data_IF_962964934545
#
_entry.id   IF_962964934545
#
_cell.length_a   1.000
_cell.length_b   1.000
_cell.length_c   1.000
_cell.angle_alpha   90.00
_cell.angle_beta   90.00
_cell.angle_gamma   90.00
#
_symmetry.space_group_name_H-M   'P 1'
#
loop_
_entity.id
_entity.type
_entity.pdbx_description
1 polymer ?
2 polymer ?
3 branched ?
4 branched ?
5 branched ?
6 branched ?
7 non-polymer ?
8 non-polymer ?
9 water ?
#
# COMPACT_ATOMS: atom_id res chain seq x y z
N UNK A 1 -11.84 9.73 -18.27
CA UNK A 1 -12.68 9.31 -17.15
C UNK A 1 -12.09 9.76 -15.83
N UNK A 2 -12.95 9.93 -14.82
CA UNK A 2 -12.50 10.33 -13.48
C UNK A 2 -13.47 9.78 -12.45
N UNK A 3 -13.04 8.82 -11.61
CA UNK A 3 -13.96 8.24 -10.62
C UNK A 3 -14.34 9.19 -9.50
N UNK A 4 -13.63 10.30 -9.34
CA UNK A 4 -13.91 11.30 -8.30
C UNK A 4 -13.88 10.68 -6.90
N UNK A 5 -12.93 9.76 -6.70
CA UNK A 5 -12.69 9.17 -5.40
C UNK A 5 -12.05 10.21 -4.49
N UNK A 6 -11.95 9.93 -3.19
CA UNK A 6 -11.17 10.81 -2.31
C UNK A 6 -9.70 10.73 -2.64
N UNK A 7 -8.94 11.64 -2.04
CA UNK A 7 -7.50 11.63 -2.23
C UNK A 7 -6.82 12.19 -0.99
N UNK A 8 -5.60 11.71 -0.76
CA UNK A 8 -4.84 12.13 0.40
C UNK A 8 -4.15 13.46 0.14
N UNK A 9 -3.72 14.09 1.22
CA UNK A 9 -2.83 15.23 1.18
C UNK A 9 -1.51 14.70 1.70
N UNK A 10 -0.52 14.61 0.81
CA UNK A 10 0.72 13.95 1.18
C UNK A 10 1.63 14.88 1.96
N UNK A 11 1.36 16.18 1.92
CA UNK A 11 2.13 17.17 2.64
C UNK A 11 1.80 17.09 4.13
N UNK A 12 2.11 15.95 4.74
CA UNK A 12 1.99 15.74 6.17
C UNK A 12 3.18 14.93 6.65
N UNK A 13 3.59 15.11 7.91
CA UNK A 13 4.67 14.28 8.45
C UNK A 13 4.22 12.84 8.56
N UNK A 14 5.10 11.91 8.18
CA UNK A 14 4.75 10.51 8.14
C UNK A 14 5.72 9.63 8.91
N UNK A 15 6.75 10.21 9.51
CA UNK A 15 7.68 9.52 10.39
C UNK A 15 7.78 10.38 11.65
N UNK A 16 7.06 9.99 12.69
CA UNK A 16 6.95 10.77 13.91
C UNK A 16 7.66 10.08 15.07
N UNK A 17 8.43 10.86 15.82
CA UNK A 17 9.13 10.38 17.00
C UNK A 17 8.73 11.24 18.19
N UNK A 18 8.23 10.61 19.25
CA UNK A 18 7.89 11.28 20.49
C UNK A 18 8.63 10.57 21.62
N UNK A 19 8.90 11.31 22.68
CA UNK A 19 9.45 10.67 23.86
C UNK A 19 8.34 9.95 24.62
N UNK A 20 8.74 8.95 25.41
CA UNK A 20 7.76 8.13 26.12
C UNK A 20 6.93 9.02 27.05
N UNK A 21 5.60 8.86 26.99
CA UNK A 21 4.69 9.68 27.74
C UNK A 21 4.24 10.95 27.03
N UNK A 22 5.00 11.40 26.03
CA UNK A 22 4.65 12.61 25.27
C UNK A 22 3.61 12.28 24.23
N UNK A 23 2.53 13.06 24.18
CA UNK A 23 1.43 12.77 23.27
C UNK A 23 1.86 12.89 21.80
N UNK A 24 1.45 11.92 20.99
CA UNK A 24 1.74 11.90 19.58
C UNK A 24 0.51 12.14 18.72
N UNK A 25 0.70 12.80 17.58
CA UNK A 25 -0.39 13.11 16.66
C UNK A 25 0.00 12.64 15.26
N UNK A 26 -0.91 11.92 14.60
CA UNK A 26 -0.71 11.43 13.25
C UNK A 26 -1.74 12.12 12.34
N UNK A 27 -1.26 12.92 11.39
CA UNK A 27 -2.13 13.79 10.59
C UNK A 27 -2.43 13.13 9.24
N UNK A 28 -3.68 12.73 9.07
CA UNK A 28 -4.19 12.21 7.79
C UNK A 28 -5.24 13.17 7.28
N UNK A 29 -4.97 13.79 6.13
CA UNK A 29 -5.90 14.72 5.50
C UNK A 29 -6.51 14.05 4.28
N UNK A 30 -7.83 13.95 4.25
CA UNK A 30 -8.55 13.30 3.16
C UNK A 30 -9.52 14.32 2.56
N UNK A 31 -9.35 14.57 1.27
CA UNK A 31 -10.18 15.52 0.53
C UNK A 31 -11.20 14.77 -0.31
N UNK A 32 -12.32 15.44 -0.61
CA UNK A 32 -13.37 14.89 -1.47
C UNK A 32 -13.88 13.55 -0.94
N UNK A 33 -14.21 13.53 0.36
CA UNK A 33 -14.56 12.26 1.01
C UNK A 33 -15.80 11.64 0.42
N UNK A 34 -16.78 12.46 0.01
CA UNK A 34 -17.99 11.90 -0.57
C UNK A 34 -18.71 11.06 0.46
N UNK A 35 -19.14 9.87 0.04
CA UNK A 35 -19.83 8.93 0.90
C UNK A 35 -18.88 7.93 1.56
N UNK A 36 -17.57 8.16 1.47
CA UNK A 36 -16.59 7.22 2.00
C UNK A 36 -16.34 7.50 3.48
N UNK A 37 -15.51 6.65 4.10
CA UNK A 37 -15.19 6.80 5.51
C UNK A 37 -13.71 6.47 5.73
N UNK A 38 -13.13 7.13 6.73
CA UNK A 38 -11.70 7.06 7.02
C UNK A 38 -11.49 6.27 8.30
N UNK A 39 -10.46 5.42 8.32
CA UNK A 39 -10.19 4.58 9.48
C UNK A 39 -8.71 4.61 9.79
N UNK A 40 -8.39 4.36 11.05
CA UNK A 40 -7.02 4.19 11.52
C UNK A 40 -6.86 2.76 11.99
N UNK A 41 -5.78 2.09 11.56
CA UNK A 41 -5.50 0.74 12.01
C UNK A 41 -4.04 0.64 12.41
N UNK A 42 -3.76 -0.29 13.33
CA UNK A 42 -2.40 -0.62 13.74
C UNK A 42 -1.93 -1.82 12.92
N UNK A 43 -0.90 -1.62 12.12
CA UNK A 43 -0.51 -2.62 11.12
C UNK A 43 0.08 -3.87 11.75
N UNK A 44 0.80 -3.71 12.87
CA UNK A 44 1.51 -4.84 13.46
C UNK A 44 0.58 -6.02 13.75
N UNK A 45 -0.57 -5.75 14.36
CA UNK A 45 -1.51 -6.81 14.70
C UNK A 45 -2.87 -6.64 14.01
N UNK A 46 -2.99 -5.71 13.07
CA UNK A 46 -4.23 -5.50 12.32
C UNK A 46 -5.38 -5.10 13.26
N UNK A 47 -5.03 -4.31 14.28
CA UNK A 47 -6.01 -3.86 15.26
C UNK A 47 -6.70 -2.60 14.76
N UNK A 48 -8.03 -2.65 14.69
CA UNK A 48 -8.78 -1.46 14.33
C UNK A 48 -8.73 -0.48 15.49
N UNK A 49 -8.40 0.78 15.20
CA UNK A 49 -8.37 1.81 16.24
C UNK A 49 -9.61 2.68 16.17
N UNK A 50 -9.82 3.36 15.05
CA UNK A 50 -11.00 4.19 14.83
C UNK A 50 -11.57 3.90 13.45
N UNK A 51 -12.86 4.19 13.31
CA UNK A 51 -13.58 4.05 12.05
C UNK A 51 -14.57 5.20 11.98
N UNK A 52 -14.31 6.17 11.12
CA UNK A 52 -15.16 7.35 11.09
C UNK A 52 -15.04 8.12 12.39
N UNK A 53 -16.17 8.62 12.88
CA UNK A 53 -16.17 9.36 14.13
C UNK A 53 -15.98 8.47 15.35
N UNK A 54 -16.24 7.18 15.21
CA UNK A 54 -16.25 6.26 16.34
C UNK A 54 -14.88 5.64 16.59
N UNK A 55 -14.59 5.39 17.85
CA UNK A 55 -13.39 4.68 18.26
C UNK A 55 -13.77 3.21 18.42
N UNK A 56 -12.95 2.32 17.84
CA UNK A 56 -13.22 0.90 17.98
C UNK A 56 -12.48 0.29 19.16
N UNK A 57 -11.18 0.57 19.27
CA UNK A 57 -10.37 -0.02 20.33
C UNK A 57 -10.88 0.43 21.70
N UNK A 58 -10.70 -0.45 22.70
CA UNK A 58 -10.99 -0.10 24.07
C UNK A 58 -9.80 0.53 24.78
N UNK A 59 -8.65 0.60 24.12
CA UNK A 59 -7.48 1.34 24.61
C UNK A 59 -7.84 2.82 24.57
N UNK A 60 -8.16 3.40 25.72
CA UNK A 60 -8.64 4.78 25.77
C UNK A 60 -7.59 5.80 25.37
N UNK A 61 -6.37 5.39 25.06
CA UNK A 61 -5.37 6.36 24.63
C UNK A 61 -5.55 6.80 23.19
N UNK A 62 -6.38 6.11 22.42
CA UNK A 62 -6.54 6.39 20.99
C UNK A 62 -7.86 7.10 20.76
N UNK A 63 -7.79 8.26 20.09
CA UNK A 63 -8.96 9.01 19.69
C UNK A 63 -8.68 9.67 18.34
N UNK A 64 -9.72 9.82 17.53
CA UNK A 64 -9.60 10.52 16.26
C UNK A 64 -10.20 11.91 16.43
N UNK A 65 -9.38 12.93 16.20
CA UNK A 65 -9.80 14.33 16.35
C UNK A 65 -10.18 14.84 14.96
N UNK A 66 -11.48 14.94 14.70
CA UNK A 66 -11.95 15.48 13.45
C UNK A 66 -13.21 16.33 13.66
N UNK A 67 -13.14 17.63 13.42
CA UNK A 67 -14.37 18.43 13.42
C UNK A 67 -15.20 18.14 12.19
N UNK A 68 -16.52 18.29 12.32
CA UNK A 68 -17.43 18.01 11.23
C UNK A 68 -17.09 18.85 10.00
N UNK A 69 -17.12 18.21 8.83
CA UNK A 69 -16.82 18.86 7.58
C UNK A 69 -15.34 19.02 7.30
N UNK A 70 -14.48 18.83 8.29
CA UNK A 70 -13.05 19.00 8.08
C UNK A 70 -12.48 17.79 7.34
N UNK A 71 -11.33 18.02 6.71
CA UNK A 71 -10.57 16.96 6.07
C UNK A 71 -9.53 16.34 6.99
N UNK A 72 -9.33 16.87 8.19
CA UNK A 72 -8.27 16.43 9.08
C UNK A 72 -8.75 15.26 9.93
N UNK A 73 -8.07 14.12 9.81
CA UNK A 73 -8.35 12.93 10.61
C UNK A 73 -7.13 12.63 11.48
N UNK A 74 -6.89 13.46 12.49
CA UNK A 74 -5.71 13.32 13.33
C UNK A 74 -5.91 12.22 14.35
N UNK A 75 -5.02 11.23 14.35
CA UNK A 75 -5.03 10.19 15.38
C UNK A 75 -4.22 10.70 16.56
N UNK A 76 -4.86 10.79 17.72
CA UNK A 76 -4.19 11.24 18.93
C UNK A 76 -3.81 10.02 19.75
N UNK A 77 -2.57 9.97 20.19
CA UNK A 77 -2.07 8.85 20.98
C UNK A 77 -1.52 9.43 22.28
N UNK A 78 -2.36 9.45 23.31
CA UNK A 78 -1.94 9.94 24.60
C UNK A 78 -1.16 8.86 25.34
N UNK A 79 -0.25 9.30 26.21
CA UNK A 79 0.56 8.43 27.05
C UNK A 79 1.21 7.27 26.29
N UNK A 80 1.99 7.54 25.24
CA UNK A 80 2.59 6.46 24.47
C UNK A 80 3.73 5.78 25.21
N UNK A 81 3.87 4.49 24.94
CA UNK A 81 4.91 3.63 25.49
C UNK A 81 5.70 3.06 24.33
N UNK A 82 6.94 2.61 24.57
CA UNK A 82 7.72 2.02 23.47
C UNK A 82 6.99 0.89 22.75
N UNK A 83 6.05 0.23 23.44
CA UNK A 83 5.26 -0.82 22.83
C UNK A 83 4.43 -0.31 21.66
N UNK A 84 4.04 0.97 21.70
CA UNK A 84 3.20 1.54 20.66
C UNK A 84 3.95 1.84 19.37
N UNK A 85 5.28 1.78 19.37
CA UNK A 85 6.05 2.07 18.17
C UNK A 85 5.71 1.08 17.06
N UNK A 86 5.63 1.59 15.84
CA UNK A 86 5.31 0.76 14.69
C UNK A 86 4.61 1.58 13.62
N UNK A 87 4.05 0.87 12.64
CA UNK A 87 3.40 1.48 11.48
C UNK A 87 1.90 1.54 11.73
N UNK A 88 1.32 2.71 11.47
CA UNK A 88 -0.11 2.94 11.57
C UNK A 88 -0.63 3.38 10.21
N UNK A 89 -1.84 2.93 9.86
CA UNK A 89 -2.36 3.13 8.51
C UNK A 89 -3.67 3.90 8.55
N UNK A 90 -3.75 4.96 7.75
CA UNK A 90 -4.98 5.71 7.52
C UNK A 90 -5.59 5.16 6.23
N UNK A 91 -6.75 4.51 6.35
CA UNK A 91 -7.33 3.86 5.18
C UNK A 91 -8.74 4.39 4.91
N UNK A 92 -9.06 4.45 3.61
CA UNK A 92 -10.35 4.89 3.10
C UNK A 92 -11.09 3.65 2.59
N UNK A 93 -12.40 3.58 2.88
CA UNK A 93 -13.15 2.36 2.63
C UNK A 93 -13.61 2.19 1.18
N UNK A 94 -12.83 2.72 0.23
CA UNK A 94 -13.08 2.47 -1.17
C UNK A 94 -12.80 1.00 -1.51
N UNK A 95 -13.22 0.60 -2.71
CA UNK A 95 -13.05 -0.77 -3.20
C UNK A 95 -12.20 -0.75 -4.46
N UNK A 96 -10.90 -1.12 -4.38
CA UNK A 96 -10.14 -1.54 -3.20
C UNK A 96 -9.79 -0.34 -2.32
N UNK A 97 -9.25 -0.61 -1.13
CA UNK A 97 -8.98 0.46 -0.18
C UNK A 97 -7.95 1.44 -0.73
N UNK A 98 -7.97 2.65 -0.18
CA UNK A 98 -6.88 3.59 -0.26
C UNK A 98 -6.23 3.65 1.10
N UNK A 99 -4.90 3.70 1.13
CA UNK A 99 -4.16 3.63 2.37
C UNK A 99 -2.96 4.57 2.33
N UNK A 100 -2.59 5.07 3.51
CA UNK A 100 -1.42 5.90 3.71
C UNK A 100 -0.74 5.45 4.99
N UNK A 101 0.54 5.11 4.91
CA UNK A 101 1.24 4.52 6.05
C UNK A 101 1.98 5.58 6.84
N UNK A 102 2.01 5.42 8.15
CA UNK A 102 2.69 6.32 9.07
C UNK A 102 3.56 5.51 10.01
N UNK A 103 4.78 5.97 10.24
CA UNK A 103 5.68 5.34 11.19
C UNK A 103 5.71 6.17 12.47
N UNK A 104 5.52 5.49 13.61
CA UNK A 104 5.42 6.13 14.91
C UNK A 104 6.48 5.52 15.82
N UNK A 105 7.35 6.36 16.37
CA UNK A 105 8.45 5.91 17.22
C UNK A 105 8.32 6.54 18.60
N UNK A 106 8.48 5.73 19.63
CA UNK A 106 8.42 6.18 21.02
C UNK A 106 9.77 5.91 21.66
N UNK A 107 10.47 6.97 22.05
CA UNK A 107 11.85 6.87 22.53
C UNK A 107 11.90 7.07 24.04
N UNK A 108 12.79 6.31 24.68
CA UNK A 108 12.93 6.33 26.14
C UNK A 108 13.80 7.50 26.62
N UNK B 1 -13.19 -12.21 38.21
CA UNK B 1 -13.32 -11.98 36.78
C UNK B 1 -13.96 -10.63 36.48
N UNK B 2 -13.74 -10.14 35.26
CA UNK B 2 -14.55 -9.03 34.78
C UNK B 2 -15.96 -9.54 34.51
N UNK B 3 -16.95 -8.73 34.87
CA UNK B 3 -18.34 -9.15 34.73
C UNK B 3 -18.68 -9.49 33.27
N UNK B 4 -17.94 -8.90 32.33
CA UNK B 4 -18.06 -9.23 30.91
C UNK B 4 -16.66 -9.51 30.38
N UNK B 5 -16.41 -10.77 30.00
CA UNK B 5 -15.12 -11.19 29.44
C UNK B 5 -15.37 -11.99 28.17
N UNK B 6 -15.51 -11.32 27.03
CA UNK B 6 -15.84 -12.03 25.78
C UNK B 6 -14.72 -12.94 25.32
N UNK B 7 -15.11 -14.08 24.76
CA UNK B 7 -14.17 -15.06 24.22
C UNK B 7 -14.74 -15.66 22.94
N UNK B 8 -13.85 -16.19 22.12
CA UNK B 8 -14.26 -16.89 20.91
C UNK B 8 -14.83 -18.25 21.30
N UNK B 9 -16.06 -18.53 20.87
CA UNK B 9 -16.66 -19.81 21.24
C UNK B 9 -16.01 -20.98 20.49
N UNK B 10 -15.54 -20.74 19.28
CA UNK B 10 -14.99 -21.80 18.43
C UNK B 10 -14.07 -21.16 17.40
N UNK B 11 -13.11 -21.91 16.86
CA UNK B 11 -12.32 -21.39 15.75
C UNK B 11 -13.17 -21.26 14.51
N UNK B 12 -12.75 -20.36 13.63
CA UNK B 12 -13.43 -20.18 12.35
C UNK B 12 -13.24 -21.42 11.48
N UNK B 13 -14.30 -21.83 10.79
CA UNK B 13 -14.26 -22.97 9.89
C UNK B 13 -13.83 -22.51 8.50
N UNK B 14 -12.73 -23.07 7.99
CA UNK B 14 -12.33 -22.84 6.61
C UNK B 14 -13.52 -23.12 5.68
N UNK B 15 -13.57 -22.40 4.57
CA UNK B 15 -14.66 -22.56 3.62
C UNK B 15 -14.11 -22.57 2.21
N UNK B 16 -14.68 -23.42 1.37
CA UNK B 16 -14.37 -23.47 -0.05
C UNK B 16 -15.64 -23.22 -0.84
N UNK B 17 -15.57 -22.33 -1.84
CA UNK B 17 -16.75 -21.97 -2.60
C UNK B 17 -16.40 -21.74 -4.07
N UNK B 18 -17.23 -22.22 -4.98
CA UNK B 18 -16.96 -22.00 -6.41
C UNK B 18 -17.23 -20.56 -6.84
N UNK B 19 -16.59 -20.18 -7.94
CA UNK B 19 -16.75 -18.82 -8.46
C UNK B 19 -18.22 -18.58 -8.80
N UNK B 20 -18.70 -17.38 -8.46
CA UNK B 20 -20.07 -17.01 -8.71
C UNK B 20 -21.06 -17.41 -7.64
N UNK B 21 -20.66 -18.28 -6.70
CA UNK B 21 -21.55 -18.66 -5.62
C UNK B 21 -21.30 -17.79 -4.40
N UNK B 22 -22.18 -17.92 -3.41
CA UNK B 22 -22.04 -17.22 -2.15
C UNK B 22 -21.25 -18.06 -1.16
N UNK B 23 -20.48 -17.37 -0.32
CA UNK B 23 -19.79 -18.02 0.79
C UNK B 23 -20.11 -17.27 2.07
N UNK B 24 -20.06 -17.99 3.18
CA UNK B 24 -20.35 -17.44 4.49
C UNK B 24 -19.20 -17.76 5.42
N UNK B 25 -18.68 -16.74 6.08
CA UNK B 25 -17.64 -16.89 7.08
C UNK B 25 -18.24 -16.53 8.43
N UNK B 26 -18.20 -17.48 9.36
CA UNK B 26 -18.89 -17.36 10.64
C UNK B 26 -17.88 -17.30 11.78
N UNK B 27 -18.07 -16.31 12.65
CA UNK B 27 -17.29 -16.14 13.87
C UNK B 27 -18.24 -16.24 15.06
N UNK B 28 -17.94 -17.15 16.01
CA UNK B 28 -18.82 -17.43 17.13
C UNK B 28 -18.15 -16.93 18.41
N UNK B 29 -18.83 -16.02 19.11
CA UNK B 29 -18.30 -15.42 20.33
C UNK B 29 -19.23 -15.72 21.50
N UNK B 30 -18.65 -15.67 22.70
CA UNK B 30 -19.38 -15.78 23.95
C UNK B 30 -19.26 -14.49 24.74
N UNK B 31 -20.33 -14.12 25.44
CA UNK B 31 -20.32 -13.01 26.40
C UNK B 31 -19.78 -11.72 25.79
N UNK B 32 -20.24 -11.41 24.58
CA UNK B 32 -19.77 -10.21 23.90
C UNK B 32 -20.10 -8.96 24.69
N UNK B 33 -21.29 -8.89 25.28
CA UNK B 33 -21.67 -7.75 26.08
C UNK B 33 -21.69 -6.47 25.24
N UNK B 34 -21.05 -5.42 25.76
CA UNK B 34 -21.05 -4.14 25.04
C UNK B 34 -19.98 -4.05 23.97
N UNK B 35 -19.17 -5.08 23.79
CA UNK B 35 -18.05 -5.09 22.88
C UNK B 35 -18.50 -5.31 21.44
N UNK B 36 -17.57 -5.06 20.51
CA UNK B 36 -17.86 -5.02 19.08
C UNK B 36 -17.04 -6.06 18.32
N UNK B 37 -17.69 -6.76 17.39
CA UNK B 37 -17.06 -7.78 16.56
C UNK B 37 -16.81 -7.21 15.17
N UNK B 38 -15.61 -7.40 14.63
CA UNK B 38 -15.26 -6.89 13.32
C UNK B 38 -14.64 -7.97 12.45
N UNK B 39 -14.91 -7.88 11.15
CA UNK B 39 -14.34 -8.75 10.13
C UNK B 39 -13.39 -7.95 9.25
N UNK B 40 -12.24 -8.53 8.95
CA UNK B 40 -11.23 -7.88 8.12
C UNK B 40 -10.67 -8.87 7.12
N UNK B 41 -10.23 -8.35 5.98
CA UNK B 41 -9.44 -9.12 5.03
C UNK B 41 -7.98 -9.03 5.46
N UNK B 42 -7.37 -10.18 5.74
CA UNK B 42 -6.00 -10.19 6.24
C UNK B 42 -5.01 -9.83 5.14
N UNK B 43 -5.19 -10.39 3.95
CA UNK B 43 -4.19 -10.23 2.89
C UNK B 43 -4.01 -8.77 2.50
N UNK B 44 -5.12 -8.02 2.43
CA UNK B 44 -5.07 -6.61 2.08
C UNK B 44 -5.25 -5.70 3.27
N UNK B 45 -5.36 -6.25 4.48
CA UNK B 45 -5.56 -5.47 5.70
C UNK B 45 -6.65 -4.43 5.52
N UNK B 46 -7.81 -4.90 5.09
CA UNK B 46 -8.96 -4.05 4.80
C UNK B 46 -10.07 -4.33 5.79
N UNK B 47 -10.58 -3.26 6.41
CA UNK B 47 -11.74 -3.39 7.29
C UNK B 47 -12.97 -3.71 6.44
N UNK B 48 -13.66 -4.78 6.78
CA UNK B 48 -14.87 -5.18 6.06
C UNK B 48 -16.16 -4.80 6.81
N UNK B 49 -16.31 -5.28 8.04
CA UNK B 49 -17.53 -5.03 8.83
C UNK B 49 -17.17 -4.69 10.26
N UNK B 50 -18.06 -3.92 10.92
CA UNK B 50 -17.99 -3.69 12.35
C UNK B 50 -19.40 -3.80 12.92
N UNK B 51 -19.62 -4.76 13.81
CA UNK B 51 -20.95 -5.08 14.35
C UNK B 51 -21.84 -5.38 13.16
N UNK B 52 -23.02 -4.75 13.04
CA UNK B 52 -23.96 -4.98 11.96
C UNK B 52 -23.82 -3.97 10.82
N UNK B 53 -22.72 -3.23 10.78
CA UNK B 53 -22.46 -2.26 9.73
C UNK B 53 -21.36 -2.79 8.82
N UNK B 54 -21.63 -2.81 7.52
CA UNK B 54 -20.60 -3.11 6.53
C UNK B 54 -19.80 -1.84 6.29
N UNK B 55 -18.49 -1.89 6.53
CA UNK B 55 -17.65 -0.72 6.33
C UNK B 55 -17.20 -0.61 4.87
N UNK B 56 -16.76 -1.73 4.29
CA UNK B 56 -16.28 -1.67 2.92
C UNK B 56 -17.42 -1.28 1.97
N UNK B 57 -17.06 -0.52 0.95
CA UNK B 57 -17.99 -0.18 -0.11
C UNK B 57 -18.16 -1.31 -1.13
N UNK B 58 -17.49 -2.44 -0.91
CA UNK B 58 -17.75 -3.64 -1.68
C UNK B 58 -19.18 -4.09 -1.41
N UNK B 59 -20.06 -3.91 -2.38
CA UNK B 59 -21.47 -4.23 -2.17
C UNK B 59 -21.74 -5.74 -2.10
N UNK B 60 -20.74 -6.57 -2.40
CA UNK B 60 -20.91 -8.01 -2.29
C UNK B 60 -20.78 -8.51 -0.85
N UNK B 61 -20.52 -7.64 0.11
CA UNK B 61 -20.24 -8.02 1.49
C UNK B 61 -21.39 -7.59 2.38
N UNK B 62 -21.93 -8.55 3.14
CA UNK B 62 -22.93 -8.27 4.15
C UNK B 62 -22.60 -8.97 5.45
N UNK B 63 -23.23 -8.50 6.52
CA UNK B 63 -23.01 -9.04 7.87
C UNK B 63 -24.35 -9.33 8.52
N UNK B 64 -24.43 -10.44 9.25
CA UNK B 64 -25.60 -10.80 10.02
C UNK B 64 -25.12 -11.39 11.34
N UNK B 65 -25.97 -11.27 12.36
CA UNK B 65 -25.64 -11.84 13.66
C UNK B 65 -26.88 -12.50 14.25
N UNK B 66 -26.64 -13.54 15.05
CA UNK B 66 -27.70 -14.27 15.74
C UNK B 66 -27.39 -14.24 17.24
N UNK B 67 -28.23 -13.54 17.99
CA UNK B 67 -28.11 -13.45 19.45
C UNK B 67 -26.78 -12.83 19.88
N UNK B 68 -26.17 -12.01 19.02
CA UNK B 68 -24.85 -11.43 19.29
C UNK B 68 -23.78 -12.50 19.54
N UNK B 69 -24.06 -13.75 19.19
CA UNK B 69 -23.09 -14.83 19.34
C UNK B 69 -22.52 -15.29 18.01
N UNK B 70 -23.36 -15.54 17.02
CA UNK B 70 -22.91 -15.91 15.69
C UNK B 70 -22.79 -14.64 14.85
N UNK B 71 -21.62 -14.41 14.28
CA UNK B 71 -21.38 -13.26 13.42
C UNK B 71 -20.96 -13.80 12.07
N UNK B 72 -21.90 -13.81 11.13
CA UNK B 72 -21.70 -14.43 9.84
C UNK B 72 -21.51 -13.34 8.80
N UNK B 73 -20.35 -13.34 8.16
CA UNK B 73 -20.10 -12.45 7.03
C UNK B 73 -20.38 -13.22 5.75
N UNK B 74 -21.18 -12.62 4.88
CA UNK B 74 -21.52 -13.19 3.59
C UNK B 74 -20.79 -12.44 2.48
N UNK B 75 -20.32 -13.18 1.49
CA UNK B 75 -19.65 -12.62 0.32
C UNK B 75 -20.41 -13.09 -0.91
N UNK B 76 -21.18 -12.19 -1.53
CA UNK B 76 -21.91 -12.51 -2.76
C UNK B 76 -20.96 -12.69 -3.94
N UNK B 77 -21.40 -13.50 -4.91
CA UNK B 77 -20.78 -13.62 -6.23
C UNK B 77 -19.27 -13.69 -6.13
N UNK B 78 -18.75 -14.80 -5.62
CA UNK B 78 -17.31 -14.89 -5.31
C UNK B 78 -16.45 -14.75 -6.56
N UNK B 79 -15.41 -13.92 -6.41
CA UNK B 79 -14.34 -13.74 -7.38
C UNK B 79 -13.11 -14.49 -6.88
N UNK B 80 -12.26 -14.94 -7.81
CA UNK B 80 -11.04 -15.64 -7.41
C UNK B 80 -10.16 -14.78 -6.53
N UNK B 81 -10.24 -13.46 -6.67
CA UNK B 81 -9.52 -12.52 -5.82
C UNK B 81 -10.05 -12.47 -4.39
N UNK B 82 -11.18 -13.12 -4.09
CA UNK B 82 -11.65 -13.20 -2.71
C UNK B 82 -10.92 -14.24 -1.89
N UNK B 83 -10.20 -15.17 -2.53
CA UNK B 83 -9.48 -16.21 -1.81
C UNK B 83 -8.44 -15.62 -0.87
N UNK B 84 -8.36 -16.17 0.33
CA UNK B 84 -7.36 -15.72 1.28
C UNK B 84 -7.87 -15.78 2.70
N UNK B 85 -7.15 -15.10 3.58
CA UNK B 85 -7.40 -15.14 5.01
C UNK B 85 -8.29 -13.99 5.44
N UNK B 86 -9.19 -14.28 6.38
CA UNK B 86 -10.11 -13.30 6.95
C UNK B 86 -10.01 -13.35 8.46
N UNK B 87 -10.05 -12.19 9.10
CA UNK B 87 -9.86 -12.07 10.53
C UNK B 87 -11.14 -11.60 11.22
N UNK B 88 -11.46 -12.24 12.34
CA UNK B 88 -12.55 -11.82 13.22
C UNK B 88 -11.96 -11.22 14.48
N UNK B 89 -12.39 -10.01 14.82
CA UNK B 89 -11.74 -9.22 15.86
C UNK B 89 -12.77 -8.75 16.87
N UNK B 90 -12.36 -8.73 18.15
CA UNK B 90 -13.17 -8.18 19.24
C UNK B 90 -12.37 -7.06 19.88
N UNK B 91 -13.02 -5.92 20.13
CA UNK B 91 -12.34 -4.74 20.67
C UNK B 91 -12.13 -4.79 22.17
N UNK B 92 -11.73 -5.95 22.71
CA UNK B 92 -11.31 -6.00 24.09
C UNK B 92 -9.93 -5.37 24.24
N UNK B 93 -9.52 -5.16 25.48
CA UNK B 93 -8.18 -4.65 25.80
C UNK B 93 -7.48 -5.67 26.68
N UNK B 94 -6.52 -6.46 26.15
CA UNK B 94 -6.06 -6.44 24.76
C UNK B 94 -7.08 -7.02 23.78
N UNK B 95 -6.96 -6.68 22.51
CA UNK B 95 -7.90 -7.17 21.51
C UNK B 95 -7.71 -8.67 21.30
N UNK B 96 -8.77 -9.33 20.81
CA UNK B 96 -8.71 -10.74 20.49
C UNK B 96 -8.95 -10.94 18.99
N UNK B 97 -8.23 -11.91 18.42
CA UNK B 97 -8.26 -12.15 16.98
C UNK B 97 -8.21 -13.64 16.69
N UNK B 98 -8.91 -14.04 15.64
CA UNK B 98 -8.74 -15.37 15.05
C UNK B 98 -8.98 -15.23 13.55
N UNK B 99 -8.44 -16.19 12.80
CA UNK B 99 -8.46 -16.13 11.34
C UNK B 99 -9.03 -17.40 10.72
N UNK B 100 -9.71 -17.22 9.60
CA UNK B 100 -10.16 -18.34 8.79
C UNK B 100 -9.85 -18.06 7.33
N UNK B 101 -9.82 -19.14 6.54
CA UNK B 101 -9.41 -19.07 5.14
C UNK B 101 -10.60 -19.36 4.24
N UNK B 102 -10.81 -18.49 3.26
CA UNK B 102 -11.80 -18.71 2.22
C UNK B 102 -11.08 -19.17 0.96
N UNK B 103 -11.36 -20.39 0.52
CA UNK B 103 -10.75 -20.96 -0.67
C UNK B 103 -11.77 -20.88 -1.81
N UNK B 104 -11.29 -20.53 -3.00
CA UNK B 104 -12.15 -20.34 -4.16
C UNK B 104 -11.75 -21.32 -5.24
N UNK B 105 -12.73 -22.01 -5.81
CA UNK B 105 -12.48 -22.97 -6.87
C UNK B 105 -13.11 -22.50 -8.17
N UNK C 3 -14.69 -4.70 -14.12
CA UNK C 3 -13.60 -4.32 -15.02
C UNK C 3 -12.61 -5.46 -15.29
N UNK C 4 -12.64 -6.49 -14.45
CA UNK C 4 -11.77 -7.67 -14.61
C UNK C 4 -10.28 -7.28 -14.61
N UNK C 5 -9.90 -6.45 -13.64
CA UNK C 5 -8.51 -6.10 -13.46
C UNK C 5 -7.73 -7.32 -12.96
N UNK C 6 -6.40 -7.27 -12.99
CA UNK C 6 -5.61 -8.34 -12.39
C UNK C 6 -5.72 -8.35 -10.88
N UNK C 7 -5.20 -9.42 -10.28
CA UNK C 7 -5.20 -9.56 -8.83
C UNK C 7 -4.01 -10.41 -8.42
N UNK C 8 -3.52 -10.18 -7.20
CA UNK C 8 -2.35 -10.88 -6.72
C UNK C 8 -2.70 -12.29 -6.26
N UNK C 9 -1.66 -13.09 -6.10
CA UNK C 9 -1.72 -14.44 -5.56
C UNK C 9 -1.02 -14.42 -4.20
N UNK C 10 -1.80 -14.54 -3.12
CA UNK C 10 -1.28 -14.25 -1.79
C UNK C 10 -0.58 -15.42 -1.08
N UNK C 11 -0.86 -16.67 -1.44
CA UNK C 11 -0.18 -17.80 -0.79
C UNK C 11 1.23 -17.98 -1.35
N UNK C 12 2.07 -16.98 -1.07
CA UNK C 12 3.49 -17.03 -1.42
C UNK C 12 4.29 -16.51 -0.25
N UNK C 13 5.54 -16.97 -0.10
CA UNK C 13 6.39 -16.46 0.98
C UNK C 13 6.70 -15.00 0.76
N UNK C 14 6.61 -14.22 1.85
CA UNK C 14 6.79 -12.78 1.76
C UNK C 14 7.79 -12.20 2.75
N UNK C 15 8.41 -13.04 3.59
CA UNK C 15 9.50 -12.63 4.47
C UNK C 15 10.60 -13.67 4.24
N UNK C 16 11.59 -13.32 3.41
CA UNK C 16 12.60 -14.28 2.99
C UNK C 16 13.94 -13.92 3.59
N UNK C 17 14.63 -14.92 4.13
CA UNK C 17 15.95 -14.77 4.71
C UNK C 17 16.91 -15.74 4.03
N UNK C 18 18.00 -15.21 3.49
CA UNK C 18 19.04 -16.04 2.89
C UNK C 18 20.37 -15.68 3.52
N UNK C 19 21.27 -16.65 3.54
CA UNK C 19 22.63 -16.38 3.99
C UNK C 19 23.41 -15.70 2.87
N UNK C 20 24.46 -14.98 3.26
CA UNK C 20 25.24 -14.22 2.29
C UNK C 20 25.83 -15.16 1.24
N UNK C 21 25.70 -14.77 -0.03
CA UNK C 21 26.14 -15.60 -1.13
C UNK C 21 25.10 -16.55 -1.67
N UNK C 22 24.06 -16.86 -0.91
CA UNK C 22 23.00 -17.74 -1.38
C UNK C 22 21.99 -16.95 -2.20
N UNK C 23 21.66 -17.43 -3.40
CA UNK C 23 20.75 -16.70 -4.27
C UNK C 23 19.37 -16.63 -3.64
N UNK C 24 18.76 -15.45 -3.71
CA UNK C 24 17.44 -15.23 -3.18
C UNK C 24 16.41 -15.03 -4.27
N UNK C 25 15.19 -15.52 -4.03
CA UNK C 25 14.09 -15.44 -4.97
C UNK C 25 12.87 -14.87 -4.27
N UNK C 26 12.24 -13.88 -4.90
CA UNK C 26 11.01 -13.28 -4.41
C UNK C 26 9.91 -13.61 -5.41
N UNK C 27 8.90 -14.34 -4.96
CA UNK C 27 7.87 -14.88 -5.84
C UNK C 27 6.66 -13.94 -5.85
N UNK C 28 6.43 -13.30 -6.98
CA UNK C 28 5.25 -12.48 -7.20
C UNK C 28 4.43 -13.16 -8.29
N UNK C 29 3.24 -13.61 -7.94
CA UNK C 29 2.33 -14.24 -8.88
C UNK C 29 1.18 -13.27 -9.16
N UNK C 30 0.99 -12.92 -10.43
CA UNK C 30 -0.03 -11.97 -10.86
C UNK C 30 -0.95 -12.67 -11.84
N UNK C 31 -2.23 -12.73 -11.51
CA UNK C 31 -3.22 -13.43 -12.34
C UNK C 31 -4.03 -12.43 -13.15
N UNK C 32 -4.51 -12.89 -14.31
CA UNK C 32 -5.38 -12.11 -15.19
C UNK C 32 -4.71 -10.78 -15.56
N UNK C 33 -3.47 -10.87 -16.05
CA UNK C 33 -2.66 -9.66 -16.27
C UNK C 33 -3.26 -8.75 -17.35
N UNK C 34 -3.80 -9.33 -18.41
CA UNK C 34 -4.35 -8.52 -19.48
C UNK C 34 -3.26 -7.69 -20.13
N UNK C 35 -3.54 -6.41 -20.34
CA UNK C 35 -2.61 -5.49 -20.97
C UNK C 35 -1.75 -4.71 -19.96
N UNK C 36 -1.76 -5.09 -18.69
CA UNK C 36 -0.96 -4.41 -17.69
C UNK C 36 0.45 -5.00 -17.64
N UNK C 37 1.30 -4.42 -16.79
CA UNK C 37 2.68 -4.86 -16.70
C UNK C 37 3.14 -4.85 -15.25
N UNK C 38 4.11 -5.72 -14.95
CA UNK C 38 4.59 -5.95 -13.59
C UNK C 38 6.01 -5.40 -13.46
N UNK C 39 6.28 -4.75 -12.33
CA UNK C 39 7.58 -4.15 -12.09
C UNK C 39 8.04 -4.48 -10.68
N UNK C 40 9.36 -4.51 -10.48
CA UNK C 40 9.96 -4.69 -9.16
C UNK C 40 10.73 -3.43 -8.80
N UNK C 41 10.55 -2.96 -7.57
CA UNK C 41 11.27 -1.78 -7.09
C UNK C 41 11.83 -2.09 -5.71
N UNK C 42 12.92 -1.40 -5.38
CA UNK C 42 13.49 -1.44 -4.04
C UNK C 42 12.94 -0.25 -3.28
N UNK C 43 12.16 -0.51 -2.23
CA UNK C 43 11.44 0.59 -1.58
C UNK C 43 12.37 1.54 -0.85
N UNK C 44 13.48 1.03 -0.32
CA UNK C 44 14.34 1.86 0.52
C UNK C 44 14.75 3.14 -0.18
N UNK C 45 15.21 3.04 -1.43
CA UNK C 45 15.62 4.22 -2.18
C UNK C 45 14.80 4.40 -3.45
N UNK C 46 13.71 3.65 -3.62
CA UNK C 46 12.82 3.78 -4.78
C UNK C 46 13.56 3.48 -6.08
N UNK C 47 14.49 2.54 -6.03
CA UNK C 47 15.24 2.16 -7.21
C UNK C 47 14.46 1.12 -8.00
N UNK C 48 14.20 1.42 -9.28
CA UNK C 48 13.52 0.46 -10.14
C UNK C 48 14.48 -0.68 -10.47
N UNK C 49 14.02 -1.92 -10.31
CA UNK C 49 14.84 -3.08 -10.60
C UNK C 49 14.51 -3.68 -11.96
N UNK C 50 13.25 -4.08 -12.16
CA UNK C 50 12.79 -4.59 -13.45
C UNK C 50 11.47 -3.94 -13.80
N UNK C 51 11.16 -3.93 -15.09
CA UNK C 51 9.88 -3.39 -15.58
C UNK C 51 9.44 -4.30 -16.72
N UNK C 52 8.42 -5.11 -16.47
CA UNK C 52 8.04 -6.10 -17.46
C UNK C 52 9.17 -7.09 -17.64
N UNK C 53 9.41 -7.48 -18.89
CA UNK C 53 10.50 -8.40 -19.16
C UNK C 53 11.88 -7.78 -19.06
N UNK C 54 11.98 -6.46 -19.20
CA UNK C 54 13.28 -5.80 -19.27
C UNK C 54 13.76 -5.40 -17.88
N UNK C 55 15.07 -5.42 -17.71
CA UNK C 55 15.74 -5.02 -16.48
C UNK C 55 16.16 -3.56 -16.58
N UNK C 56 15.85 -2.77 -15.55
CA UNK C 56 16.25 -1.37 -15.53
C UNK C 56 17.57 -1.18 -14.79
N UNK C 57 17.71 -1.79 -13.60
CA UNK C 57 18.91 -1.58 -12.80
C UNK C 57 20.14 -2.09 -13.54
N UNK C 58 21.27 -1.41 -13.31
CA UNK C 58 22.55 -1.85 -13.84
C UNK C 58 23.28 -2.80 -12.90
N UNK C 59 22.75 -3.03 -11.71
CA UNK C 59 23.24 -4.05 -10.80
C UNK C 59 22.92 -5.40 -11.42
N UNK C 60 23.92 -6.04 -12.02
CA UNK C 60 23.71 -7.28 -12.77
C UNK C 60 23.24 -8.45 -11.93
N UNK C 61 23.12 -8.27 -10.61
CA UNK C 61 22.67 -9.35 -9.75
C UNK C 61 21.15 -9.53 -9.80
N UNK C 62 20.42 -8.60 -10.40
CA UNK C 62 18.97 -8.63 -10.43
C UNK C 62 18.46 -9.07 -11.79
N UNK C 63 17.58 -10.07 -11.80
CA UNK C 63 16.88 -10.49 -13.00
C UNK C 63 15.48 -10.93 -12.61
N UNK C 64 14.54 -10.74 -13.52
CA UNK C 64 13.17 -11.22 -13.35
C UNK C 64 13.00 -12.49 -14.17
N UNK C 65 12.69 -13.59 -13.50
CA UNK C 65 12.48 -14.89 -14.13
C UNK C 65 10.99 -15.06 -14.33
N UNK C 66 10.54 -14.90 -15.57
CA UNK C 66 9.13 -15.07 -15.87
C UNK C 66 8.98 -15.87 -17.16
N UNK C 67 8.42 -17.07 -17.10
CA UNK C 67 8.13 -17.79 -18.35
C UNK C 67 6.97 -17.15 -19.08
N UNK C 68 7.02 -17.21 -20.40
CA UNK C 68 5.95 -16.66 -21.21
C UNK C 68 4.66 -17.39 -20.85
N UNK C 69 3.58 -16.66 -20.65
CA UNK C 69 2.33 -17.27 -20.26
C UNK C 69 2.19 -17.59 -18.79
N UNK C 70 3.26 -17.52 -18.01
CA UNK C 70 3.20 -17.78 -16.58
C UNK C 70 2.63 -16.57 -15.84
N UNK C 71 2.10 -16.85 -14.66
CA UNK C 71 1.73 -15.81 -13.72
C UNK C 71 2.87 -15.47 -12.77
N UNK C 72 3.97 -16.21 -12.85
CA UNK C 72 5.10 -16.09 -11.94
C UNK C 72 6.05 -14.99 -12.42
N UNK C 73 6.23 -13.97 -11.59
CA UNK C 73 7.19 -12.89 -11.84
C UNK C 73 8.22 -12.93 -10.72
N UNK C 74 9.09 -13.95 -10.74
CA UNK C 74 10.07 -14.15 -9.69
C UNK C 74 11.26 -13.23 -9.88
N UNK C 75 11.56 -12.44 -8.84
CA UNK C 75 12.76 -11.61 -8.80
C UNK C 75 13.91 -12.44 -8.25
N UNK C 76 14.97 -12.56 -9.03
CA UNK C 76 16.17 -13.28 -8.62
C UNK C 76 17.23 -12.28 -8.20
N UNK C 77 17.87 -12.52 -7.05
CA UNK C 77 18.89 -11.65 -6.50
C UNK C 77 20.12 -12.50 -6.24
N UNK C 78 21.05 -12.53 -7.19
CA UNK C 78 22.27 -13.31 -7.02
C UNK C 78 23.28 -12.54 -6.18
N UNK C 79 24.16 -13.30 -5.51
CA UNK C 79 25.20 -12.74 -4.66
C UNK C 79 24.69 -11.67 -3.69
N UNK C 80 23.70 -11.99 -2.86
CA UNK C 80 23.13 -10.97 -1.96
C UNK C 80 24.05 -10.65 -0.80
N UNK C 81 24.02 -9.39 -0.40
CA UNK C 81 24.80 -8.87 0.71
C UNK C 81 23.87 -8.26 1.75
N UNK C 82 24.33 -8.09 2.99
CA UNK C 82 23.48 -7.43 4.00
C UNK C 82 22.95 -6.07 3.58
N UNK C 83 23.67 -5.37 2.71
CA UNK C 83 23.19 -4.09 2.18
C UNK C 83 21.89 -4.24 1.42
N UNK C 84 21.66 -5.40 0.83
CA UNK C 84 20.44 -5.66 0.06
C UNK C 84 19.22 -5.90 0.92
N UNK C 85 19.39 -6.09 2.24
CA UNK C 85 18.24 -6.34 3.10
C UNK C 85 17.29 -5.15 3.07
N UNK C 86 16.00 -5.43 3.05
CA UNK C 86 15.00 -4.40 3.01
C UNK C 86 13.75 -4.89 2.29
N UNK C 87 12.86 -3.93 2.02
CA UNK C 87 11.54 -4.21 1.45
C UNK C 87 11.59 -4.01 -0.06
N UNK C 88 11.06 -4.98 -0.79
CA UNK C 88 10.95 -4.95 -2.23
C UNK C 88 9.48 -5.06 -2.61
N UNK C 89 9.08 -4.32 -3.65
CA UNK C 89 7.67 -4.24 -4.01
C UNK C 89 7.44 -4.70 -5.44
N UNK C 90 6.47 -5.59 -5.61
CA UNK C 90 5.99 -6.03 -6.92
C UNK C 90 4.76 -5.19 -7.24
N UNK C 91 4.86 -4.32 -8.25
CA UNK C 91 3.77 -3.40 -8.54
C UNK C 91 3.24 -3.57 -9.96
N UNK C 92 1.94 -3.36 -10.11
CA UNK C 92 1.23 -3.42 -11.39
C UNK C 92 0.86 -2.00 -11.80
N UNK C 93 1.01 -1.71 -13.09
CA UNK C 93 0.90 -0.35 -13.59
C UNK C 93 -0.54 0.13 -13.79
N UNK C 94 -1.49 -0.44 -13.06
CA UNK C 94 -2.84 0.07 -13.07
C UNK C 94 -2.88 1.50 -12.48
N UNK C 95 -3.98 2.18 -12.70
CA UNK C 95 -4.14 3.53 -12.15
C UNK C 95 -5.33 3.54 -11.20
N UNK C 96 -5.10 3.56 -9.87
CA UNK C 96 -3.79 3.58 -9.22
C UNK C 96 -3.10 2.21 -9.23
N UNK C 97 -1.83 2.18 -8.83
CA UNK C 97 -1.07 0.94 -8.89
C UNK C 97 -1.67 -0.11 -7.96
N UNK C 98 -1.36 -1.37 -8.26
CA UNK C 98 -1.53 -2.49 -7.35
C UNK C 98 -0.15 -2.93 -6.88
N UNK C 99 -0.01 -3.22 -5.60
CA UNK C 99 1.32 -3.50 -5.07
C UNK C 99 1.28 -4.60 -4.03
N UNK C 100 2.38 -5.34 -3.95
CA UNK C 100 2.57 -6.40 -2.95
C UNK C 100 4.00 -6.30 -2.45
N UNK C 101 4.17 -6.12 -1.14
CA UNK C 101 5.48 -5.88 -0.55
C UNK C 101 6.09 -7.18 -0.04
N UNK C 102 7.41 -7.28 -0.15
CA UNK C 102 8.19 -8.43 0.27
C UNK C 102 9.36 -7.96 1.10
N UNK C 103 9.62 -8.66 2.22
CA UNK C 103 10.78 -8.37 3.05
C UNK C 103 11.86 -9.40 2.77
N UNK C 104 13.07 -8.92 2.52
CA UNK C 104 14.21 -9.74 2.14
C UNK C 104 15.33 -9.44 3.13
N UNK C 105 15.83 -10.48 3.80
CA UNK C 105 16.89 -10.35 4.80
C UNK C 105 18.10 -11.15 4.37
N UNK C 106 19.28 -10.54 4.47
CA UNK C 106 20.54 -11.19 4.12
C UNK C 106 21.40 -11.25 5.38
N UNK C 107 21.66 -12.46 5.86
CA UNK C 107 22.37 -12.69 7.11
C UNK C 107 23.76 -13.20 6.82
N UNK C 108 24.70 -12.86 7.71
CA UNK C 108 26.10 -13.23 7.53
C UNK C 108 26.41 -14.66 7.93
N UNK D 1 36.13 8.17 -13.94
CA UNK D 1 36.97 8.09 -15.12
C UNK D 1 36.37 7.13 -16.14
N UNK D 2 35.10 6.78 -15.96
CA UNK D 2 34.36 6.07 -16.98
C UNK D 2 34.09 6.99 -18.17
N UNK D 3 34.19 6.43 -19.37
CA UNK D 3 34.00 7.22 -20.60
C UNK D 3 32.60 7.81 -20.65
N UNK D 4 31.64 7.15 -20.00
CA UNK D 4 30.28 7.66 -19.87
C UNK D 4 29.92 7.62 -18.39
N UNK D 5 29.80 8.80 -17.79
CA UNK D 5 29.47 8.96 -16.37
C UNK D 5 28.34 9.97 -16.27
N UNK D 6 27.09 9.52 -16.37
CA UNK D 6 25.98 10.48 -16.41
C UNK D 6 25.88 11.24 -15.09
N UNK D 7 25.56 12.52 -15.19
CA UNK D 7 25.35 13.37 -14.02
C UNK D 7 24.19 14.30 -14.29
N UNK D 8 23.54 14.74 -13.23
CA UNK D 8 22.46 15.71 -13.36
C UNK D 8 23.05 17.07 -13.65
N UNK D 9 22.62 17.67 -14.76
CA UNK D 9 23.12 18.98 -15.14
C UNK D 9 22.57 20.07 -14.24
N UNK D 10 21.38 19.87 -13.68
CA UNK D 10 20.67 20.90 -12.94
C UNK D 10 19.72 20.23 -11.96
N UNK D 11 19.33 20.90 -10.89
CA UNK D 11 18.27 20.36 -10.04
C UNK D 11 16.96 20.33 -10.79
N UNK D 12 16.06 19.45 -10.35
CA UNK D 12 14.72 19.44 -10.94
C UNK D 12 14.06 20.75 -10.61
N UNK D 13 13.33 21.30 -11.58
CA UNK D 13 12.65 22.58 -11.39
C UNK D 13 11.30 22.31 -10.76
N UNK D 14 11.11 22.81 -9.53
CA UNK D 14 9.80 22.82 -8.88
C UNK D 14 8.78 23.50 -9.79
N UNK D 15 7.52 23.10 -9.67
CA UNK D 15 6.46 23.78 -10.40
C UNK D 15 5.19 23.87 -9.59
N UNK D 16 4.50 25.01 -9.69
CA UNK D 16 3.17 25.19 -9.12
C UNK D 16 2.22 25.53 -10.26
N UNK D 17 1.07 24.85 -10.31
CA UNK D 17 0.14 25.07 -11.41
C UNK D 17 -1.30 24.94 -10.96
N UNK D 18 -2.20 25.78 -11.47
CA UNK D 18 -3.60 25.70 -11.06
C UNK D 18 -4.29 24.46 -11.58
N UNK D 19 -5.38 24.10 -10.89
CA UNK D 19 -6.16 22.92 -11.23
C UNK D 19 -6.66 23.01 -12.68
N UNK D 20 -6.66 21.87 -13.36
CA UNK D 20 -7.16 21.79 -14.72
C UNK D 20 -6.15 22.12 -15.80
N UNK D 21 -5.00 22.68 -15.44
CA UNK D 21 -3.98 23.04 -16.40
C UNK D 21 -2.97 21.91 -16.53
N UNK D 22 -2.06 22.06 -17.49
CA UNK D 22 -0.97 21.10 -17.68
C UNK D 22 0.23 21.50 -16.84
N UNK D 23 0.98 20.50 -16.39
CA UNK D 23 2.22 20.72 -15.67
C UNK D 23 3.34 19.98 -16.37
N UNK D 24 4.54 20.53 -16.27
CA UNK D 24 5.73 19.94 -16.87
C UNK D 24 6.84 19.91 -15.83
N UNK D 25 7.42 18.73 -15.61
CA UNK D 25 8.56 18.57 -14.73
C UNK D 25 9.73 18.09 -15.57
N UNK D 26 10.83 18.84 -15.52
CA UNK D 26 11.99 18.61 -16.39
C UNK D 26 13.19 18.15 -15.58
N UNK D 27 13.85 17.11 -16.07
CA UNK D 27 15.09 16.57 -15.52
C UNK D 27 16.19 16.70 -16.57
N UNK D 28 17.32 17.33 -16.20
CA UNK D 28 18.40 17.62 -17.15
C UNK D 28 19.61 16.76 -16.79
N UNK D 29 20.04 15.91 -17.74
CA UNK D 29 21.18 15.04 -17.53
C UNK D 29 22.27 15.33 -18.56
N UNK D 30 23.50 15.04 -18.18
CA UNK D 30 24.66 15.14 -19.07
C UNK D 30 25.25 13.75 -19.27
N UNK D 31 25.75 13.49 -20.47
CA UNK D 31 26.48 12.26 -20.78
C UNK D 31 25.66 11.04 -20.38
N UNK D 32 24.36 11.07 -20.73
CA UNK D 32 23.49 9.96 -20.38
C UNK D 32 23.99 8.67 -21.01
N UNK D 33 24.49 8.74 -22.24
CA UNK D 33 25.04 7.58 -22.89
C UNK D 33 23.99 6.49 -23.02
N UNK D 34 24.38 5.26 -22.66
CA UNK D 34 23.47 4.13 -22.78
C UNK D 34 22.52 3.96 -21.60
N UNK D 35 22.60 4.81 -20.60
CA UNK D 35 21.80 4.69 -19.38
C UNK D 35 20.38 5.23 -19.61
N UNK D 36 19.49 4.92 -18.67
CA UNK D 36 18.05 5.17 -18.84
C UNK D 36 17.52 6.11 -17.75
N UNK D 37 16.68 7.06 -18.16
CA UNK D 37 16.07 8.05 -17.27
C UNK D 37 14.62 7.64 -16.99
N UNK D 38 14.22 7.68 -15.72
CA UNK D 38 12.88 7.30 -15.31
C UNK D 38 12.27 8.36 -14.40
N UNK D 39 10.94 8.51 -14.50
CA UNK D 39 10.15 9.39 -13.65
C UNK D 39 9.25 8.56 -12.74
N UNK D 40 9.16 8.96 -11.48
CA UNK D 40 8.36 8.25 -10.50
C UNK D 40 7.59 9.23 -9.62
N UNK D 41 6.42 8.79 -9.15
CA UNK D 41 5.70 9.51 -8.11
C UNK D 41 6.24 9.03 -6.76
N UNK D 42 6.84 9.95 -6.00
CA UNK D 42 7.44 9.57 -4.73
C UNK D 42 6.38 9.22 -3.70
N UNK D 43 5.32 10.03 -3.62
CA UNK D 43 4.32 9.86 -2.57
C UNK D 43 3.63 8.51 -2.65
N UNK D 44 3.38 8.03 -3.88
CA UNK D 44 2.76 6.72 -4.08
C UNK D 44 3.75 5.64 -4.51
N UNK D 45 5.04 5.98 -4.63
CA UNK D 45 6.06 5.04 -5.10
C UNK D 45 5.58 4.30 -6.34
N UNK D 46 5.13 5.07 -7.32
CA UNK D 46 4.58 4.54 -8.56
C UNK D 46 5.50 4.91 -9.71
N UNK D 47 5.88 3.89 -10.51
CA UNK D 47 6.64 4.15 -11.71
C UNK D 47 5.76 4.87 -12.72
N UNK D 48 6.25 6.00 -13.23
CA UNK D 48 5.52 6.77 -14.23
C UNK D 48 6.04 6.52 -15.64
N UNK D 49 7.32 6.78 -15.89
CA UNK D 49 7.91 6.61 -17.22
C UNK D 49 9.29 6.00 -17.09
N UNK D 50 9.73 5.32 -18.16
CA UNK D 50 11.10 4.86 -18.32
C UNK D 50 11.54 5.19 -19.73
N UNK D 51 12.57 6.03 -19.85
CA UNK D 51 13.04 6.54 -21.15
C UNK D 51 11.85 7.22 -21.80
N UNK D 52 11.51 6.89 -23.05
CA UNK D 52 10.39 7.50 -23.75
C UNK D 52 9.12 6.66 -23.65
N UNK D 53 9.08 5.72 -22.71
CA UNK D 53 7.92 4.86 -22.50
C UNK D 53 7.20 5.28 -21.23
N UNK D 54 5.89 5.50 -21.35
CA UNK D 54 5.06 5.70 -20.17
C UNK D 54 4.66 4.33 -19.65
N UNK D 55 5.01 4.04 -18.40
CA UNK D 55 4.65 2.76 -17.78
C UNK D 55 3.25 2.80 -17.20
N UNK D 56 2.91 3.87 -16.48
CA UNK D 56 1.60 3.96 -15.85
C UNK D 56 0.49 4.03 -16.90
N UNK D 57 -0.66 3.46 -16.53
CA UNK D 57 -1.87 3.53 -17.35
C UNK D 57 -2.60 4.86 -17.19
N UNK D 58 -2.10 5.76 -16.36
CA UNK D 58 -2.61 7.12 -16.27
C UNK D 58 -2.38 7.84 -17.59
N UNK D 59 -3.44 8.04 -18.37
CA UNK D 59 -3.29 8.63 -19.70
C UNK D 59 -2.97 10.13 -19.67
N UNK D 60 -3.05 10.78 -18.51
CA UNK D 60 -2.68 12.19 -18.41
C UNK D 60 -1.18 12.41 -18.39
N UNK D 61 -0.38 11.35 -18.45
CA UNK D 61 1.06 11.44 -18.30
C UNK D 61 1.74 11.14 -19.62
N UNK D 62 2.60 12.06 -20.06
CA UNK D 62 3.40 11.85 -21.24
C UNK D 62 4.84 12.22 -20.96
N UNK D 63 5.74 11.71 -21.81
CA UNK D 63 7.17 11.91 -21.65
C UNK D 63 7.75 12.41 -22.96
N UNK D 64 8.67 13.36 -22.85
CA UNK D 64 9.38 13.90 -24.00
C UNK D 64 10.83 14.11 -23.61
N UNK D 65 11.72 14.05 -24.60
CA UNK D 65 13.13 14.29 -24.35
C UNK D 65 13.71 15.15 -25.47
N UNK D 66 14.71 15.95 -25.12
CA UNK D 66 15.39 16.84 -26.06
C UNK D 66 16.88 16.51 -26.00
N UNK D 67 17.40 15.92 -27.08
CA UNK D 67 18.82 15.62 -27.22
C UNK D 67 19.34 14.70 -26.12
N UNK D 68 18.46 13.90 -25.52
CA UNK D 68 18.78 13.02 -24.38
C UNK D 68 19.34 13.79 -23.19
N UNK D 69 19.19 15.11 -23.17
CA UNK D 69 19.63 15.94 -22.05
C UNK D 69 18.46 16.44 -21.23
N UNK D 70 17.45 16.98 -21.90
CA UNK D 70 16.24 17.46 -21.24
C UNK D 70 15.19 16.35 -21.25
N UNK D 71 14.68 15.99 -20.07
CA UNK D 71 13.65 14.97 -19.93
C UNK D 71 12.45 15.58 -19.21
N UNK D 72 11.42 15.90 -19.98
CA UNK D 72 10.24 16.62 -19.50
C UNK D 72 9.05 15.68 -19.41
N UNK D 73 8.47 15.56 -18.21
CA UNK D 73 7.23 14.82 -18.03
C UNK D 73 6.06 15.80 -18.03
N UNK D 74 5.04 15.51 -18.81
CA UNK D 74 3.83 16.31 -18.88
C UNK D 74 2.69 15.60 -18.18
N UNK D 75 1.90 16.36 -17.43
CA UNK D 75 0.73 15.86 -16.72
C UNK D 75 -0.46 16.69 -17.19
N UNK D 76 -1.30 16.09 -18.03
CA UNK D 76 -2.50 16.80 -18.49
C UNK D 76 -3.49 17.01 -17.35
N UNK D 77 -4.26 18.08 -17.46
CA UNK D 77 -5.44 18.34 -16.63
C UNK D 77 -5.16 18.04 -15.16
N UNK D 78 -4.37 18.94 -14.55
CA UNK D 78 -3.87 18.69 -13.21
C UNK D 78 -5.03 18.51 -12.26
N UNK D 79 -4.97 17.42 -11.50
CA UNK D 79 -5.89 17.20 -10.40
C UNK D 79 -5.14 17.47 -9.11
N UNK D 80 -5.85 17.98 -8.12
CA UNK D 80 -5.20 18.32 -6.85
C UNK D 80 -4.55 17.10 -6.20
N UNK D 81 -5.01 15.90 -6.54
CA UNK D 81 -4.36 14.68 -6.11
C UNK D 81 -2.99 14.45 -6.74
N UNK D 82 -2.63 15.24 -7.76
CA UNK D 82 -1.29 15.16 -8.36
C UNK D 82 -0.23 15.90 -7.56
N UNK D 83 -0.64 16.75 -6.62
CA UNK D 83 0.32 17.48 -5.80
C UNK D 83 1.21 16.51 -5.03
N UNK D 84 2.49 16.81 -4.96
CA UNK D 84 3.41 15.98 -4.23
C UNK D 84 4.79 15.96 -4.88
N UNK D 85 5.58 14.99 -4.45
CA UNK D 85 6.98 14.86 -4.86
C UNK D 85 7.12 13.90 -6.03
N UNK D 86 8.03 14.23 -6.94
CA UNK D 86 8.33 13.41 -8.11
C UNK D 86 9.83 13.20 -8.21
N UNK D 87 10.24 12.00 -8.59
CA UNK D 87 11.64 11.61 -8.63
C UNK D 87 12.11 11.34 -10.05
N UNK D 88 13.30 11.83 -10.37
CA UNK D 88 13.99 11.52 -11.62
C UNK D 88 15.17 10.60 -11.32
N UNK D 89 15.23 9.47 -12.01
CA UNK D 89 16.16 8.40 -11.69
C UNK D 89 16.96 8.00 -12.92
N UNK D 90 18.25 7.69 -12.73
CA UNK D 90 19.12 7.15 -13.78
C UNK D 90 19.62 5.79 -13.34
N UNK D 91 19.58 4.82 -14.25
CA UNK D 91 19.96 3.44 -13.91
C UNK D 91 21.48 3.22 -13.90
N UNK D 92 22.24 4.17 -13.37
CA UNK D 92 23.64 3.93 -13.10
C UNK D 92 23.79 3.00 -11.90
N UNK D 93 25.00 2.51 -11.69
CA UNK D 93 25.32 1.72 -10.51
C UNK D 93 26.47 2.40 -9.77
N UNK D 94 26.23 3.08 -8.64
CA UNK D 94 24.92 3.21 -7.98
C UNK D 94 23.97 4.14 -8.72
N UNK D 95 22.67 4.01 -8.44
CA UNK D 95 21.69 4.84 -9.11
C UNK D 95 21.80 6.28 -8.64
N UNK D 96 21.37 7.20 -9.49
CA UNK D 96 21.35 8.63 -9.17
C UNK D 96 19.91 9.11 -9.15
N UNK D 97 19.61 10.03 -8.24
CA UNK D 97 18.24 10.48 -8.02
C UNK D 97 18.19 11.97 -7.73
N UNK D 98 17.10 12.58 -8.17
CA UNK D 98 16.74 13.94 -7.79
C UNK D 98 15.23 13.99 -7.63
N UNK D 99 14.77 14.90 -6.78
CA UNK D 99 13.34 15.02 -6.51
C UNK D 99 12.89 16.47 -6.66
N UNK D 100 11.67 16.64 -7.16
CA UNK D 100 11.05 17.93 -7.22
C UNK D 100 9.60 17.84 -6.79
N UNK D 101 9.04 18.99 -6.44
CA UNK D 101 7.69 19.08 -5.90
C UNK D 101 6.78 19.79 -6.88
N UNK D 102 5.63 19.16 -7.17
CA UNK D 102 4.58 19.80 -7.96
C UNK D 102 3.50 20.28 -7.01
N UNK D 103 3.27 21.59 -7.01
CA UNK D 103 2.27 22.23 -6.18
C UNK D 103 1.06 22.58 -7.04
N UNK D 104 -0.14 22.46 -6.47
CA UNK D 104 -1.39 22.71 -7.18
C UNK D 104 -2.16 23.81 -6.46
N UNK D 105 -2.71 24.75 -7.22
CA UNK D 105 -3.44 25.88 -6.65
C UNK D 105 -4.93 25.79 -6.93
#
# INVERSE_FOLDING_TARGET
ADPLLPYFDFDVPRNLTVTVGQTGFLHCRVERLGDKDVSWIRKRDLHILTAGGTTYTSDQRFQVLRPDGSANWTLQIKYPQPRDSGVYECQINTEPKMSLSYTFNVVEHHHHHH
SRIVDPKFSSPIVNMTAPVGRDAFLTCVVQDLGPYKVAWLRVDTQTILTIQNHVITKNQRIGIANSEHKTWTMRIKDIKESDKGWYMCQINTDPMKSQMGYLDVVVHHHHHH
ADPLLPYFDFDVPRNLTVTVGQTGFLHCRVERLGDKDVSWIRKRDLHILTAGGTTYTSDQRFQVLRPDGSANWTLQIKYPQPRDSGVYECQINTEPKMSLSYTFNVVEHHHHHH
SRIVDPKFSSPIVNMTAPVGRDAFLTCVVQDLGPYKVAWLRVDTQTILTIQNHVITKNQRIGIANSEHKTWTMRIKDIKESDKGWYMCQINTDPMKSQMGYLDVVVHHHHHH
#
